data_IF_422858867591
#
_entry.id   IF_422858867591
#
_cell.length_a   1.000
_cell.length_b   1.000
_cell.length_c   1.000
_cell.angle_alpha   90.00
_cell.angle_beta   90.00
_cell.angle_gamma   90.00
#
_symmetry.space_group_name_H-M   'P 1'
#
loop_
_entity.id
_entity.type
_entity.pdbx_description
1 polymer ?
#
# COMPACT_ATOMS: atom_id res chain seq x y z
N UNK A 1 11.95 15.99 7.21
CA UNK A 1 11.12 17.92 7.03
C UNK A 1 9.78 17.64 6.84
N UNK A 2 9.33 18.45 8.03
CA UNK A 2 8.74 18.74 8.50
C UNK A 2 7.72 19.45 7.58
N UNK A 3 6.90 19.38 6.39
CA UNK A 3 6.08 20.40 5.43
C UNK A 3 5.42 20.74 6.44
N UNK A 4 5.00 22.09 6.44
CA UNK A 4 4.11 23.11 7.27
C UNK A 4 3.01 23.67 6.36
N UNK A 5 2.08 22.81 6.04
CA UNK A 5 0.73 22.56 5.36
C UNK A 5 -0.54 23.56 6.01
N UNK A 6 -0.35 24.75 6.25
CA UNK A 6 -1.44 25.63 6.76
C UNK A 6 -2.69 25.02 5.94
N UNK A 7 -3.98 25.54 6.65
CA UNK A 7 -5.08 24.79 6.80
C UNK A 7 -5.59 23.97 5.23
N UNK A 8 -5.20 22.99 4.98
CA UNK A 8 -5.50 22.04 4.08
C UNK A 8 -6.36 21.48 4.64
N UNK A 9 -7.96 21.52 3.96
CA UNK A 9 -8.83 20.28 4.41
C UNK A 9 -8.43 18.88 4.78
N UNK A 10 -8.66 19.09 6.01
CA UNK A 10 -8.13 17.92 6.66
C UNK A 10 -8.13 16.09 5.69
N UNK A 11 -8.80 16.25 4.75
CA UNK A 11 -9.64 15.13 4.16
C UNK A 11 -8.22 15.25 2.80
N UNK A 12 -8.36 16.33 2.33
CA UNK A 12 -7.69 16.16 1.07
C UNK A 12 -5.61 16.18 1.38
N UNK A 13 -5.07 16.11 2.40
CA UNK A 13 -4.38 15.80 2.59
C UNK A 13 -4.33 13.84 3.29
N UNK A 14 -5.49 13.53 3.46
CA UNK A 14 -5.37 12.16 3.66
C UNK A 14 -5.43 11.50 2.02
N UNK A 15 -6.22 12.01 1.10
CA UNK A 15 -6.52 11.38 -0.03
C UNK A 15 -5.05 12.01 -0.90
N UNK A 16 -4.36 12.61 -0.72
CA UNK A 16 -3.41 13.46 -1.39
C UNK A 16 -1.98 12.52 -0.99
N UNK A 17 -1.77 11.77 0.45
CA UNK A 17 -1.02 10.42 0.72
C UNK A 17 -1.26 9.29 0.24
N UNK A 18 -2.51 8.85 0.31
CA UNK A 18 -3.17 7.73 -0.48
C UNK A 18 -2.80 7.89 -1.57
N UNK A 19 -3.04 8.40 -2.55
CA UNK A 19 -3.03 9.04 -4.05
C UNK A 19 -1.05 8.66 -4.27
N UNK A 20 -0.76 9.55 -3.53
CA UNK A 20 1.11 9.49 -3.69
C UNK A 20 1.48 8.12 -4.05
N UNK A 21 1.14 7.34 -2.81
CA UNK A 21 1.37 5.74 -2.40
C UNK A 21 1.10 4.54 -3.31
N UNK A 22 -0.32 5.21 -3.81
CA UNK A 22 -1.00 4.64 -4.65
C UNK A 22 -0.27 4.47 -6.11
N UNK A 23 0.59 5.78 -7.03
CA UNK A 23 0.80 5.74 -8.28
C UNK A 23 2.20 5.27 -7.88
N UNK A 24 3.11 5.28 -7.07
CA UNK A 24 4.37 4.81 -6.64
C UNK A 24 4.70 3.11 -6.69
N UNK A 25 3.58 2.50 -6.26
CA UNK A 25 2.97 1.01 -6.40
C UNK A 25 2.83 0.76 -7.80
N UNK A 26 2.10 1.63 -8.17
CA UNK A 26 1.89 1.74 -9.61
C UNK A 26 3.11 1.79 -10.82
N UNK A 27 3.90 2.81 -10.59
CA UNK A 27 5.42 3.07 -11.20
C UNK A 27 6.08 1.27 -10.92
N UNK A 28 5.85 0.33 -9.77
CA UNK A 28 6.51 -0.38 -8.95
C UNK A 28 6.44 -1.67 -10.08
N UNK A 29 5.08 -2.02 -10.48
CA UNK A 29 4.79 -2.82 -11.25
C UNK A 29 5.06 -3.09 -13.02
N UNK A 30 5.50 -1.84 -13.40
CA UNK A 30 6.21 -1.36 -14.60
C UNK A 30 7.48 -1.72 -14.66
N UNK A 31 8.29 -2.18 -13.61
CA UNK A 31 9.81 -1.65 -13.74
C UNK A 31 10.36 -3.30 -13.41
N UNK A 32 10.63 -3.88 -13.97
CA UNK A 32 11.47 -5.46 -13.44
C UNK A 32 13.18 -5.37 -12.82
N UNK A 33 13.02 -4.57 -11.94
CA UNK A 33 14.14 -4.31 -11.04
C UNK A 33 13.92 -4.58 -9.54
N UNK A 34 14.48 -5.13 -8.76
CA UNK A 34 14.41 -5.55 -7.49
C UNK A 34 14.80 -4.26 -6.33
N UNK A 35 15.40 -3.44 -6.86
CA UNK A 35 15.89 -1.93 -6.66
C UNK A 35 14.29 -1.52 -6.45
N UNK A 36 13.50 -0.91 -7.36
CA UNK A 36 12.48 -0.35 -7.08
C UNK A 36 11.36 -1.30 -6.13
N UNK A 37 11.50 -2.34 -6.42
CA UNK A 37 10.05 -3.19 -5.55
C UNK A 37 10.67 -3.13 -3.95
N UNK A 38 11.91 -2.92 -3.12
CA UNK A 38 12.54 -2.72 -2.33
C UNK A 38 11.98 -1.34 -1.49
N UNK A 39 11.92 -0.23 -2.52
CA UNK A 39 11.55 1.26 -2.24
C UNK A 39 10.37 1.37 -2.37
N UNK A 40 9.32 0.78 -2.84
CA UNK A 40 7.86 0.90 -3.07
C UNK A 40 7.22 -0.08 -1.68
N UNK A 41 8.08 -0.79 -1.16
CA UNK A 41 7.69 -1.70 0.38
C UNK A 41 8.08 -1.18 1.33
N UNK A 42 8.59 -0.13 1.57
CA UNK A 42 9.26 1.47 2.49
C UNK A 42 8.37 2.12 2.47
N UNK A 43 7.53 2.70 1.06
CA UNK A 43 6.33 3.85 0.86
C UNK A 43 5.35 2.90 1.70
N UNK A 44 4.98 2.07 1.73
CA UNK A 44 3.57 1.28 2.26
C UNK A 44 3.74 1.53 3.65
N UNK A 45 4.42 1.38 4.16
CA UNK A 45 5.12 2.25 5.73
C UNK A 45 4.46 3.34 6.18
N UNK A 46 4.57 4.36 4.57
CA UNK A 46 4.27 5.98 5.37
C UNK A 46 2.41 6.05 5.14
N UNK A 47 1.69 4.41 4.72
CA UNK A 47 0.18 4.65 4.69
C UNK A 47 -0.01 4.36 5.82
N UNK A 48 0.52 3.89 7.31
CA UNK A 48 0.46 3.76 8.97
C UNK A 48 0.02 4.67 9.39
N UNK A 49 0.96 5.50 8.89
CA UNK A 49 1.18 7.20 9.49
C UNK A 49 -0.41 7.90 9.35
N UNK A 50 -0.89 7.11 8.44
CA UNK A 50 -2.45 8.08 7.56
C UNK A 50 -3.41 7.20 8.66
N UNK A 51 -3.03 6.32 9.39
CA UNK A 51 -4.23 6.11 10.49
C UNK A 51 -4.54 6.40 11.40
N UNK A 52 -3.51 7.75 12.18
CA UNK A 52 -4.14 8.59 12.95
C UNK A 52 -4.85 9.58 12.62
N UNK A 53 -5.24 10.51 11.57
CA UNK A 53 -5.87 11.46 11.27
C UNK A 53 -7.16 10.48 10.64
N UNK A 54 -7.00 9.64 10.28
CA UNK A 54 -8.26 8.93 10.10
C UNK A 54 -9.25 8.47 10.44
N UNK A 55 -8.54 8.12 11.93
CA UNK A 55 -9.27 7.77 12.75
C UNK A 55 -9.51 8.90 13.92
N UNK A 56 -8.95 10.26 13.97
CA UNK A 56 -9.29 11.61 14.20
C UNK A 56 -10.51 12.08 13.63
N UNK A 57 -10.57 11.54 12.12
CA UNK A 57 -11.83 12.27 10.94
C UNK A 57 -13.33 11.02 11.41
N UNK A 58 -13.28 9.82 11.37
CA UNK A 58 -14.14 9.29 12.17
C UNK A 58 -14.99 9.09 12.63
N UNK A 59 -14.12 9.93 14.10
CA UNK A 59 -14.73 10.13 15.18
C UNK A 59 -14.99 12.01 15.19
N UNK A 60 -15.14 12.66 14.39
CA UNK A 60 -15.45 13.58 13.74
C UNK A 60 -16.90 13.29 13.02
N UNK A 61 -17.13 12.75 12.15
CA UNK A 61 -18.38 12.32 11.12
C UNK A 61 -19.45 11.57 12.19
N UNK A 62 -19.12 10.75 13.16
CA UNK A 62 -19.82 10.16 14.15
C UNK A 62 -20.67 10.58 15.24
N UNK A 63 -21.44 10.97 15.71
CA UNK A 63 -21.73 10.98 16.76
C UNK A 63 -21.40 10.60 17.70
N UNK A 64 -21.08 10.56 19.27
CA UNK A 64 -20.90 10.05 20.64
C UNK A 64 -21.30 8.70 20.82
N UNK A 65 -22.35 8.32 20.20
CA UNK A 65 -23.09 7.16 20.64
C UNK A 65 -22.39 5.98 20.23
N UNK A 66 -21.78 6.06 18.47
CA UNK A 66 -21.56 5.11 17.68
C UNK A 66 -20.07 5.50 17.61
N UNK A 67 -19.54 5.98 18.33
CA UNK A 67 -17.53 6.49 17.74
C UNK A 67 -16.93 5.04 17.95
N UNK A 68 -17.18 4.21 18.82
CA UNK A 68 -16.02 3.17 19.25
C UNK A 68 -16.10 2.29 17.98
N UNK A 69 -17.74 2.03 17.59
CA UNK A 69 -18.33 0.77 16.46
C UNK A 69 -17.65 1.13 14.99
N UNK A 70 -17.98 2.12 14.90
CA UNK A 70 -17.52 3.15 13.58
C UNK A 70 -15.87 2.96 13.04
N UNK A 71 -15.49 3.40 14.41
CA UNK A 71 -13.78 3.52 14.29
C UNK A 71 -13.25 2.11 14.23
N UNK A 72 -13.80 0.62 14.79
CA UNK A 72 -13.80 -0.68 14.94
C UNK A 72 -13.86 -1.34 13.30
N UNK A 73 -15.09 -0.93 12.82
CA UNK A 73 -15.34 -1.52 11.56
C UNK A 73 -14.40 -0.95 10.96
N UNK A 74 -13.63 0.88 10.12
CA UNK A 74 -12.86 1.00 9.90
C UNK A 74 -10.90 0.07 10.12
N UNK A 75 -10.68 0.08 11.04
CA UNK A 75 -9.97 -0.94 10.91
C UNK A 75 -9.76 -2.36 10.99
N UNK A 76 -11.53 -2.72 11.25
CA UNK A 76 -11.75 -4.38 10.51
C UNK A 76 -11.33 -4.00 8.97
N UNK A 77 -11.44 -3.20 8.46
CA UNK A 77 -11.39 -3.26 6.56
C UNK A 77 -9.78 -2.78 6.50
N UNK A 78 -9.54 -2.25 7.28
CA UNK A 78 -7.71 -2.51 6.91
C UNK A 78 -7.15 -3.75 6.81
N UNK A 79 -7.62 -4.06 8.38
CA UNK A 79 -7.06 -6.22 8.74
C UNK A 79 -7.57 -6.33 6.96
N UNK A 80 -8.63 -6.43 6.79
CA UNK A 80 -9.12 -7.14 5.80
C UNK A 80 -8.58 -6.86 4.73
N UNK A 81 -8.32 -5.94 4.25
CA UNK A 81 -6.91 -5.16 2.87
C UNK A 81 -5.78 -6.18 2.79
N UNK A 82 -5.12 -6.51 4.13
CA UNK A 82 -3.90 -6.57 4.48
C UNK A 82 -4.00 -8.37 4.10
N UNK A 83 -5.19 -8.45 4.24
CA UNK A 83 -5.12 -10.47 3.99
C UNK A 83 -5.66 -10.55 2.70
N UNK A 84 -6.45 -9.79 2.24
CA UNK A 84 -6.56 -9.96 0.70
C UNK A 84 -5.44 -9.71 0.10
N UNK A 85 -4.31 -8.84 0.47
CA UNK A 85 -3.47 -8.46 -0.50
C UNK A 85 -2.49 -9.41 -0.38
N UNK A 86 -2.00 -10.26 0.74
CA UNK A 86 -1.11 -11.28 1.17
C UNK A 86 -1.82 -12.18 0.43
N UNK A 87 -3.22 -12.89 0.71
CA UNK A 87 -3.49 -13.54 -0.63
C UNK A 87 -3.34 -13.71 -2.03
N UNK A 88 -3.78 -12.61 -2.85
CA UNK A 88 -3.29 -12.20 -3.89
C UNK A 88 -2.05 -12.38 -4.16
N UNK A 89 -0.94 -11.44 -3.76
CA UNK A 89 -0.12 -11.40 -3.86
C UNK A 89 1.08 -13.14 -3.63
N UNK A 90 0.41 -13.97 -2.44
CA UNK A 90 0.63 -15.23 -2.32
C UNK A 90 0.24 -15.74 -3.99
N UNK A 91 -0.56 -15.69 -4.52
CA UNK A 91 -1.23 -16.76 -5.69
C UNK A 91 -0.35 -16.20 -6.75
N UNK A 92 -0.43 -15.15 -7.14
CA UNK A 92 0.84 -14.52 -8.00
C UNK A 92 2.34 -15.06 -7.68
N UNK A 93 3.11 -15.31 -6.52
CA UNK A 93 3.90 -16.28 -6.74
C UNK A 93 4.17 -17.76 -6.57
N UNK A 94 2.61 -18.16 -6.43
CA UNK A 94 2.69 -19.57 -6.59
C UNK A 94 2.84 -19.87 -8.22
N UNK A 95 1.97 -18.82 -8.88
CA UNK A 95 1.95 -18.71 -10.65
C UNK A 95 3.46 -18.48 -10.82
N UNK A 96 3.76 -17.38 -10.52
CA UNK A 96 4.98 -17.42 -11.13
C UNK A 96 5.94 -18.24 -10.74
N UNK A 97 6.40 -18.95 -9.80
CA UNK A 97 7.35 -20.30 -9.74
C UNK A 97 7.11 -21.22 -10.81
N UNK A 98 5.88 -21.64 -10.98
CA UNK A 98 5.52 -22.62 -12.08
C UNK A 98 6.24 -22.27 -13.39
N UNK A 99 6.52 -20.78 -13.51
CA UNK A 99 6.60 -20.37 -15.00
C UNK A 99 8.17 -20.36 -14.43
N UNK A 100 8.72 -20.16 -13.27
CA UNK A 100 10.64 -20.38 -13.38
C UNK A 100 11.30 -21.36 -13.32
N UNK A 101 10.39 -22.58 -13.18
CA UNK A 101 10.70 -23.84 -12.63
C UNK A 101 10.44 -24.79 -13.60
N UNK A 102 9.61 -24.63 -14.88
CA UNK A 102 9.53 -24.76 -16.20
C UNK A 102 10.16 -23.94 -17.51
N UNK A 103 10.92 -23.15 -17.22
CA UNK A 103 11.64 -21.98 -18.01
C UNK A 103 12.85 -22.74 -17.68
N UNK A 104 13.69 -24.03 -18.47
CA UNK A 104 14.84 -23.46 -18.18
C UNK A 104 15.59 -22.13 -18.37
N UNK A 105 16.40 -21.62 -17.99
CA UNK A 105 17.32 -20.43 -18.00
C UNK A 105 17.77 -20.26 -19.66
N UNK A 106 16.71 -19.70 -20.44
CA UNK A 106 17.17 -18.88 -21.72
C UNK A 106 18.24 -17.70 -21.43
N UNK A 107 17.42 -16.63 -20.82
CA UNK A 107 17.60 -15.60 -20.32
C UNK A 107 18.90 -15.46 -19.50
N UNK A 108 19.67 -16.11 -19.39
CA UNK A 108 21.24 -15.73 -18.77
C UNK A 108 22.16 -15.27 -19.96
N UNK A 109 21.57 -15.47 -21.44
CA UNK A 109 23.01 -15.30 -22.15
C UNK A 109 23.09 -14.17 -22.58
N UNK A 110 21.93 -13.01 -22.45
CA UNK A 110 22.03 -11.72 -23.52
C UNK A 110 22.89 -10.80 -22.13
N UNK A 111 23.05 -11.14 -20.82
CA UNK A 111 24.29 -10.00 -20.03
C UNK A 111 25.18 -10.65 -19.47
N UNK A 112 26.22 -11.37 -20.51
CA UNK A 112 27.72 -11.48 -20.29
C UNK A 112 28.20 -11.43 -22.29
N UNK A 113 27.69 -10.70 -22.83
CA UNK A 113 28.56 -9.94 -23.70
C UNK A 113 28.30 -8.81 -23.55
#
# INVERSE_FOLDING_TARGET
MMASLSPLSKKTLLISMYSLVGVACLISVSVQNRLVAGVSMSALEITALGIGPLNAFAVQIFPTSLRASAVGAVMMFGRVGSVMGANIAGAFLASGCIYTFLLPDDNKTNAKR
#
